data_IF_029864104598
#
_entry.id   IF_029864104598
#
_cell.length_a   1.000
_cell.length_b   1.000
_cell.length_c   1.000
_cell.angle_alpha   90.00
_cell.angle_beta   90.00
_cell.angle_gamma   90.00
#
_symmetry.space_group_name_H-M   'P 1'
#
loop_
_entity.id
_entity.type
_entity.pdbx_description
1 polymer ?
#
# COMPACT_ATOMS: atom_id res chain seq x y z
N UNK A 1 14.86 1.55 -59.17
CA UNK A 1 15.65 2.64 -57.87
C UNK A 1 14.89 3.67 -57.22
N UNK A 2 14.97 3.09 -55.72
CA UNK A 2 14.60 3.66 -54.60
C UNK A 2 13.40 4.89 -54.29
N UNK A 3 12.94 4.83 -53.24
CA UNK A 3 12.46 3.57 -51.95
C UNK A 3 10.83 4.23 -51.45
N UNK A 4 10.71 3.74 -49.90
CA UNK A 4 9.61 4.30 -49.55
C UNK A 4 8.39 3.79 -49.41
N UNK A 5 7.92 2.76 -48.54
CA UNK A 5 7.78 2.12 -47.37
C UNK A 5 6.50 2.50 -46.74
N UNK A 6 5.40 1.64 -46.70
CA UNK A 6 4.40 1.62 -45.97
C UNK A 6 4.38 0.07 -44.91
N UNK A 7 5.28 0.08 -43.57
CA UNK A 7 5.09 -0.32 -42.16
C UNK A 7 3.65 0.39 -41.77
N UNK A 8 3.01 -0.01 -41.49
CA UNK A 8 1.90 0.73 -40.43
C UNK A 8 1.02 -0.47 -40.41
N UNK A 9 0.41 -1.04 -39.26
CA UNK A 9 -0.84 -1.70 -38.67
C UNK A 9 0.13 -3.50 -39.13
N UNK A 10 0.58 -3.85 -38.06
CA UNK A 10 0.45 -5.23 -36.86
C UNK A 10 1.45 -5.38 -35.93
N UNK A 11 1.48 -4.52 -35.72
CA UNK A 11 2.29 -4.26 -33.49
C UNK A 11 1.52 -4.07 -32.77
N UNK A 12 -0.34 -3.73 -32.75
CA UNK A 12 -0.56 -3.21 -31.59
C UNK A 12 -1.64 -4.85 -30.75
N UNK A 13 -1.60 -6.04 -31.46
CA UNK A 13 -2.43 -7.02 -31.23
C UNK A 13 -1.37 -8.05 -30.49
N UNK A 14 0.34 -8.24 -30.72
CA UNK A 14 1.04 -8.83 -29.97
C UNK A 14 1.57 -8.43 -28.79
N UNK A 15 1.42 -7.11 -28.12
CA UNK A 15 1.87 -6.69 -27.00
C UNK A 15 0.93 -7.10 -26.23
N UNK A 16 -0.68 -6.53 -26.28
CA UNK A 16 -1.32 -7.25 -25.61
C UNK A 16 -1.56 -8.20 -25.09
N UNK A 17 -1.47 -9.29 -25.78
CA UNK A 17 -1.22 -10.84 -25.82
C UNK A 17 0.03 -11.58 -24.78
N UNK A 18 1.29 -10.67 -25.30
CA UNK A 18 2.58 -10.90 -23.86
C UNK A 18 2.10 -10.16 -23.02
N UNK A 19 1.77 -9.21 -22.98
CA UNK A 19 1.41 -8.82 -21.13
C UNK A 19 -0.39 -10.22 -20.74
N UNK A 20 -1.07 -10.47 -21.38
CA UNK A 20 -2.25 -11.28 -20.81
C UNK A 20 -1.32 -12.52 -21.02
N UNK A 21 -0.12 -12.94 -21.42
CA UNK A 21 0.45 -14.30 -21.17
C UNK A 21 1.25 -13.83 -19.59
N UNK A 22 2.16 -13.13 -19.25
CA UNK A 22 2.91 -12.59 -18.22
C UNK A 22 2.23 -12.49 -16.82
N UNK A 23 0.51 -12.40 -16.81
CA UNK A 23 -0.08 -11.99 -15.84
C UNK A 23 -0.70 -13.43 -15.51
N UNK A 24 -0.90 -14.00 -16.28
CA UNK A 24 -1.33 -15.89 -16.45
C UNK A 24 -0.02 -16.44 -15.61
N UNK A 25 1.28 -16.69 -15.94
CA UNK A 25 2.62 -16.85 -15.48
C UNK A 25 2.41 -16.03 -14.13
N UNK A 26 2.69 -14.89 -13.72
CA UNK A 26 2.49 -14.53 -12.53
C UNK A 26 1.37 -14.63 -11.43
N UNK A 27 0.02 -14.87 -11.87
CA UNK A 27 -0.96 -15.37 -10.91
C UNK A 27 -0.06 -17.38 -11.03
N UNK A 28 0.37 -18.10 -11.53
CA UNK A 28 0.72 -19.50 -11.43
C UNK A 28 1.63 -19.93 -10.36
N UNK A 29 1.87 -18.97 -9.47
CA UNK A 29 2.55 -19.53 -8.02
C UNK A 29 1.52 -19.87 -7.10
N UNK A 30 0.97 -20.84 -7.21
CA UNK A 30 0.04 -20.94 -6.03
C UNK A 30 -0.12 -22.72 -5.67
N UNK A 31 0.18 -22.75 -4.83
CA UNK A 31 0.78 -24.10 -4.15
C UNK A 31 -0.68 -25.34 -4.60
N UNK A 32 0.12 -27.02 -5.35
CA UNK A 32 -0.66 -27.56 -5.81
C UNK A 32 -0.81 -28.73 -5.63
N UNK A 33 -2.08 -28.74 -4.67
CA UNK A 33 -2.70 -29.86 -3.97
C UNK A 33 -3.17 -31.07 -4.83
N UNK A 34 -2.26 -32.11 -5.33
CA UNK A 34 -3.19 -33.19 -6.24
C UNK A 34 -3.55 -33.92 -5.35
N UNK A 35 -5.00 -34.39 -5.57
CA UNK A 35 -6.07 -35.62 -5.66
C UNK A 35 -5.75 -36.17 -6.16
N UNK A 36 -5.88 -37.52 -6.28
CA UNK A 36 -6.37 -38.06 -7.06
C UNK A 36 -7.44 -39.17 -7.05
N UNK A 37 -8.47 -38.13 -8.38
CA UNK A 37 -9.85 -39.16 -7.96
C UNK A 37 -9.83 -39.73 -9.72
N UNK A 38 -10.40 -41.20 -10.00
CA UNK A 38 -10.23 -41.70 -10.87
C UNK A 38 -10.96 -40.97 -12.23
N UNK A 39 -10.33 -41.47 -13.39
CA UNK A 39 -11.44 -41.23 -14.69
C UNK A 39 -11.87 -39.76 -15.04
N UNK A 40 -10.22 -39.26 -15.69
CA UNK A 40 -10.29 -38.37 -17.08
C UNK A 40 -11.18 -36.86 -16.69
N UNK A 41 -11.40 -36.30 -16.08
CA UNK A 41 -11.08 -34.53 -16.05
C UNK A 41 -10.28 -34.04 -15.21
N UNK A 42 -8.91 -33.26 -15.83
CA UNK A 42 -7.93 -33.08 -14.31
C UNK A 42 -8.72 -31.35 -14.30
N UNK A 43 -10.19 -31.03 -13.30
CA UNK A 43 -10.41 -29.88 -13.01
C UNK A 43 -9.08 -29.40 -12.16
N UNK A 44 -8.88 -28.02 -12.99
CA UNK A 44 -7.66 -27.74 -11.92
C UNK A 44 -8.98 -26.66 -11.49
N UNK A 45 -9.39 -27.12 -10.42
CA UNK A 45 -9.94 -26.21 -8.97
C UNK A 45 -8.74 -25.21 -8.52
N UNK A 46 -8.57 -23.57 -9.35
CA UNK A 46 -8.10 -22.74 -8.58
C UNK A 46 -9.26 -22.57 -7.28
N UNK A 47 -8.81 -22.43 -6.22
CA UNK A 47 -8.97 -22.02 -5.12
C UNK A 47 -8.91 -20.65 -5.22
N UNK A 48 -9.23 -19.58 -5.31
CA UNK A 48 -8.66 -18.47 -5.06
C UNK A 48 -9.05 -18.14 -3.39
N UNK A 49 -7.91 -18.16 -2.97
CA UNK A 49 -7.62 -18.11 -1.70
C UNK A 49 -7.93 -16.64 -1.42
N UNK A 50 -8.97 -16.50 -0.67
CA UNK A 50 -9.67 -15.28 0.13
C UNK A 50 -8.33 -14.49 0.91
N UNK A 51 -8.72 -12.97 0.78
CA UNK A 51 -7.49 -12.36 1.30
C UNK A 51 -7.80 -12.35 3.10
N UNK A 52 -8.58 -12.95 3.19
CA UNK A 52 -9.13 -13.23 5.08
C UNK A 52 -8.40 -14.57 4.84
N UNK A 53 -8.44 -15.69 4.31
CA UNK A 53 -7.76 -16.80 4.59
C UNK A 53 -6.29 -16.10 4.41
N UNK A 54 -5.73 -15.71 3.55
CA UNK A 54 -4.13 -15.02 3.41
C UNK A 54 -3.65 -14.76 5.05
N UNK A 55 -4.31 -13.80 5.34
CA UNK A 55 -4.17 -13.11 6.54
C UNK A 55 -4.51 -14.18 7.63
N UNK A 56 -4.82 -14.67 8.02
CA UNK A 56 -5.32 -15.86 8.88
C UNK A 56 -4.03 -16.83 9.12
N UNK A 57 -3.43 -17.38 7.64
CA UNK A 57 -2.60 -18.01 7.78
C UNK A 57 -1.41 -17.27 8.47
N UNK A 58 -1.01 -16.03 8.01
CA UNK A 58 0.28 -15.04 7.95
C UNK A 58 -0.06 -14.92 9.81
N UNK A 59 -0.55 -15.07 10.18
CA UNK A 59 -1.02 -14.31 11.75
C UNK A 59 -0.38 -15.92 12.30
N UNK A 60 -0.72 -16.91 11.89
CA UNK A 60 -0.51 -18.35 12.60
C UNK A 60 1.04 -19.03 12.34
N UNK A 61 1.48 -17.94 11.13
CA UNK A 61 2.74 -18.38 10.59
C UNK A 61 3.66 -18.25 11.46
N UNK A 62 4.90 -19.24 12.03
CA UNK A 62 6.33 -19.15 12.52
C UNK A 62 7.13 -19.33 11.89
N UNK A 63 7.28 -20.14 10.21
CA UNK A 63 7.81 -20.93 9.78
C UNK A 63 8.66 -19.36 9.09
N UNK A 64 10.03 -19.14 8.74
CA UNK A 64 9.80 -18.22 7.98
C UNK A 64 9.92 -17.89 6.92
N UNK A 65 10.19 -19.24 6.00
CA UNK A 65 10.11 -19.12 4.46
C UNK A 65 8.58 -18.93 3.82
N UNK A 66 7.49 -19.90 5.25
CA UNK A 66 6.22 -19.48 4.80
C UNK A 66 5.61 -18.70 4.93
N UNK A 67 6.06 -17.49 6.33
CA UNK A 67 5.82 -16.44 6.62
C UNK A 67 6.22 -15.60 5.49
N UNK A 68 7.53 -15.28 4.88
CA UNK A 68 7.57 -14.56 3.66
C UNK A 68 6.92 -14.56 2.38
N UNK A 69 6.45 -16.29 2.38
CA UNK A 69 5.50 -16.40 0.94
C UNK A 69 4.12 -15.89 1.47
N UNK A 70 3.45 -15.67 2.36
CA UNK A 70 2.24 -15.22 2.81
C UNK A 70 2.18 -13.68 2.71
N UNK A 71 3.69 -13.02 3.06
CA UNK A 71 3.86 -11.85 2.94
C UNK A 71 3.41 -10.79 1.37
N UNK A 72 4.31 -12.07 0.86
CA UNK A 72 4.50 -11.80 -0.64
C UNK A 72 3.17 -11.83 -1.34
N UNK A 73 2.38 -12.93 -0.93
CA UNK A 73 0.75 -12.99 -1.44
C UNK A 73 0.38 -11.90 -1.50
N UNK A 74 0.41 -11.57 -0.09
CA UNK A 74 -0.84 -10.67 0.33
C UNK A 74 0.19 -9.03 -0.53
N UNK A 75 1.77 -9.00 -1.10
CA UNK A 75 2.26 -7.69 -1.86
C UNK A 75 1.84 -8.15 -3.20
N UNK A 76 0.80 -8.69 -3.61
CA UNK A 76 0.14 -9.03 -5.16
C UNK A 76 -1.20 -8.39 -5.08
N UNK A 77 -2.03 -8.30 -4.10
CA UNK A 77 -3.37 -7.58 -3.87
C UNK A 77 -3.13 -6.20 -3.44
N UNK A 78 -3.87 -5.53 -4.23
CA UNK A 78 -4.34 -4.01 -3.96
C UNK A 78 -5.46 -4.15 -3.47
N UNK A 79 -6.02 -4.26 -2.11
CA UNK A 79 -6.68 -4.24 -0.93
C UNK A 79 -6.65 -3.00 0.00
N UNK A 80 -7.57 -2.47 0.61
CA UNK A 80 -6.88 -1.16 1.70
C UNK A 80 -6.46 -2.01 2.91
N UNK A 81 -7.42 -3.21 3.22
CA UNK A 81 -6.95 -3.87 4.08
C UNK A 81 -5.25 -4.71 4.61
N UNK A 82 -4.88 -4.72 3.04
CA UNK A 82 -3.81 -5.12 2.88
C UNK A 82 -2.49 -4.74 3.10
N UNK A 83 -3.03 -3.08 2.14
CA UNK A 83 -1.90 -1.74 2.51
C UNK A 83 -2.03 -2.00 3.98
N UNK A 84 -3.23 -1.87 4.87
CA UNK A 84 -2.97 -1.67 6.36
C UNK A 84 -2.12 -2.62 6.76
N UNK A 85 -2.30 -3.97 6.59
CA UNK A 85 -1.48 -5.07 7.53
C UNK A 85 -0.29 -5.02 7.13
N UNK A 86 -0.14 -4.94 5.54
CA UNK A 86 2.00 -4.39 5.36
C UNK A 86 2.24 -3.78 6.27
N UNK A 87 1.77 -2.37 6.14
CA UNK A 87 2.06 -1.17 7.32
C UNK A 87 2.02 -1.36 8.36
N UNK A 88 1.35 -2.24 9.10
CA UNK A 88 1.16 -2.76 10.56
C UNK A 88 2.59 -3.60 10.40
N UNK A 89 2.42 -4.16 9.77
CA UNK A 89 3.64 -5.30 10.05
C UNK A 89 5.17 -4.69 9.52
N UNK A 90 5.04 -3.73 8.82
CA UNK A 90 6.38 -2.64 8.75
C UNK A 90 6.72 -1.74 10.04
N UNK A 91 5.55 -1.49 10.79
CA UNK A 91 6.10 -0.58 12.00
C UNK A 91 6.69 -1.54 13.16
N UNK A 92 6.48 -2.74 13.21
CA UNK A 92 6.73 -3.99 13.88
C UNK A 92 7.73 -4.81 13.66
N UNK A 93 8.39 -4.46 12.47
CA UNK A 93 9.41 -5.60 11.54
C UNK A 93 10.93 -5.45 12.35
N UNK A 94 11.31 -5.12 13.37
CA UNK A 94 12.35 -4.97 14.28
C UNK A 94 12.39 -6.12 14.70
N UNK A 95 11.07 -6.97 15.16
CA UNK A 95 11.01 -8.41 15.80
C UNK A 95 11.21 -9.75 14.77
N UNK A 96 11.17 -9.21 13.66
CA UNK A 96 11.29 -10.39 12.31
C UNK A 96 12.46 -10.21 11.70
N UNK A 97 12.76 -11.55 11.45
CA UNK A 97 13.72 -12.11 10.69
C UNK A 97 14.14 -10.95 9.90
N UNK A 98 15.14 -10.98 9.39
CA UNK A 98 16.06 -10.26 7.83
C UNK A 98 15.72 -10.23 6.83
N UNK A 99 15.20 -11.76 6.25
CA UNK A 99 14.47 -12.13 5.06
C UNK A 99 13.18 -11.63 5.28
N UNK A 100 12.54 -11.96 6.64
CA UNK A 100 10.74 -10.97 6.36
C UNK A 100 10.51 -9.85 6.23
N UNK A 101 11.28 -9.27 7.25
CA UNK A 101 11.99 -7.25 7.18
C UNK A 101 11.84 -7.24 6.07
N UNK A 102 12.77 -8.06 4.58
CA UNK A 102 12.71 -7.57 3.19
C UNK A 102 11.55 -7.71 2.45
N UNK A 103 10.76 -9.07 2.74
CA UNK A 103 9.72 -9.06 2.21
C UNK A 103 8.63 -8.34 2.73
N UNK A 104 8.58 -7.89 4.10
CA UNK A 104 7.12 -6.45 4.53
C UNK A 104 7.62 -5.38 3.64
N UNK A 105 8.93 -4.51 3.26
CA UNK A 105 9.54 -3.82 2.76
C UNK A 105 9.31 -3.60 0.93
N UNK A 106 9.63 -4.63 0.37
CA UNK A 106 9.83 -5.33 -0.78
C UNK A 106 7.51 -5.20 -1.42
N UNK A 107 7.01 -6.00 -0.50
CA UNK A 107 5.49 -5.92 -0.80
C UNK A 107 4.86 -4.38 -0.12
N UNK A 108 5.56 -3.99 0.48
CA UNK A 108 4.84 -2.65 0.73
C UNK A 108 4.85 -1.70 -0.16
N UNK A 109 6.27 -1.64 -0.64
CA UNK A 109 6.74 -1.06 -1.98
C UNK A 109 5.80 -1.71 -3.34
N UNK A 110 5.34 -2.37 -3.43
CA UNK A 110 4.99 -2.68 -4.80
C UNK A 110 3.23 -2.12 -4.88
N UNK A 111 2.85 -2.61 -2.94
CA UNK A 111 1.44 -2.41 -2.96
C UNK A 111 1.01 -0.77 -2.96
N UNK A 112 1.98 0.45 -2.67
CA UNK A 112 2.18 1.57 -2.53
C UNK A 112 2.07 1.98 -3.78
N UNK A 113 3.21 1.79 -4.39
CA UNK A 113 3.72 2.27 -6.01
C UNK A 113 2.82 1.76 -7.24
N UNK A 114 1.92 0.74 -7.00
CA UNK A 114 0.71 0.31 -7.67
C UNK A 114 -0.09 1.97 -8.37
N UNK A 115 -0.12 1.51 -9.91
CA UNK A 115 -1.04 2.58 -10.79
C UNK A 115 -2.37 3.10 -10.27
N UNK A 116 -3.12 2.33 -9.41
CA UNK A 116 -4.67 2.37 -8.65
C UNK A 116 -4.28 3.26 -7.08
N UNK A 117 -3.42 2.84 -6.66
CA UNK A 117 -3.16 3.58 -5.71
C UNK A 117 -3.12 4.67 -5.54
N UNK A 118 -3.25 5.48 -4.67
CA UNK A 118 -3.56 7.17 -4.64
C UNK A 118 -4.33 7.30 -3.81
N UNK A 119 -4.50 9.14 -3.16
CA UNK A 119 -5.24 9.63 -2.16
C UNK A 119 -6.53 9.51 -2.16
N UNK A 120 -7.34 8.87 -3.29
CA UNK A 120 -8.90 8.54 -3.48
C UNK A 120 -9.30 7.35 -2.77
N UNK A 121 -8.01 6.45 -2.91
CA UNK A 121 -8.47 5.05 -2.19
C UNK A 121 -8.23 5.02 -0.64
N UNK A 122 -7.24 6.18 -0.32
CA UNK A 122 -6.97 6.22 1.15
C UNK A 122 -8.60 6.95 2.03
N UNK A 123 -9.08 8.02 1.21
CA UNK A 123 -10.08 8.46 1.52
C UNK A 123 -11.09 7.88 1.53
N UNK A 124 -11.83 7.30 0.41
CA UNK A 124 -12.81 6.28 0.30
C UNK A 124 -12.61 5.50 1.18
N UNK A 125 -11.54 4.36 1.81
CA UNK A 125 -11.63 3.45 2.76
C UNK A 125 -11.10 4.07 4.51
N UNK A 126 -11.44 5.08 4.60
CA UNK A 126 -11.00 6.08 5.78
C UNK A 126 -11.03 4.87 7.35
N UNK A 127 -12.43 3.94 7.02
CA UNK A 127 -12.57 3.68 8.24
C UNK A 127 -11.51 2.01 8.53
N UNK A 128 -11.07 1.90 8.01
CA UNK A 128 -9.58 1.04 7.22
C UNK A 128 -8.68 1.78 8.01
N UNK A 129 -7.93 3.05 7.65
CA UNK A 129 -6.62 3.68 7.88
C UNK A 129 -6.95 4.69 8.89
N UNK A 130 -7.73 5.12 9.51
CA UNK A 130 -8.11 5.63 10.66
C UNK A 130 -7.93 4.90 12.05
N UNK A 131 -6.92 5.42 12.90
CA UNK A 131 -6.38 5.18 14.06
C UNK A 131 -8.02 5.23 15.11
N UNK A 132 -8.64 4.65 15.43
CA UNK A 132 -9.60 5.49 16.84
C UNK A 132 -8.85 5.81 18.04
N UNK A 133 -7.55 5.76 18.54
CA UNK A 133 -7.27 6.17 19.12
C UNK A 133 -7.62 7.71 19.56
N UNK A 134 -8.56 8.18 20.08
CA UNK A 134 -8.74 9.48 20.66
C UNK A 134 -8.77 9.72 22.07
N UNK A 135 -8.44 10.66 22.44
CA UNK A 135 -8.76 11.52 24.08
C UNK A 135 -9.81 12.03 23.91
N UNK A 136 -10.76 11.33 24.44
CA UNK A 136 -12.18 11.41 24.68
C UNK A 136 -12.80 13.24 25.71
N UNK A 137 -11.48 13.30 25.93
CA UNK A 137 -11.61 14.66 26.60
C UNK A 137 -10.77 15.75 26.23
N UNK A 138 -10.19 15.91 25.00
CA UNK A 138 -9.33 16.79 24.33
C UNK A 138 -10.15 17.30 23.09
N UNK A 139 -10.15 18.80 23.02
CA UNK A 139 -10.87 19.47 22.17
C UNK A 139 -10.20 18.73 20.42
N UNK A 140 -11.62 18.87 19.75
CA UNK A 140 -11.38 18.57 18.58
C UNK A 140 -10.57 19.49 17.72
N UNK A 141 -9.52 20.22 16.69
CA UNK A 141 -9.27 20.88 16.63
C UNK A 141 -9.10 20.60 14.90
N UNK A 142 -9.79 21.67 14.38
CA UNK A 142 -8.96 21.44 12.48
C UNK A 142 -8.25 22.18 12.10
N UNK A 143 -6.66 21.32 11.71
CA UNK A 143 -5.52 21.65 11.25
C UNK A 143 -5.29 22.20 9.70
N UNK A 144 -5.05 23.25 9.78
CA UNK A 144 -4.72 23.73 8.28
C UNK A 144 -3.82 22.86 7.48
N UNK A 145 -4.54 22.53 6.22
CA UNK A 145 -3.09 21.82 5.62
C UNK A 145 -1.61 22.06 5.47
N UNK A 146 -1.52 23.58 5.46
CA UNK A 146 -0.61 24.19 5.44
C UNK A 146 0.27 23.66 6.74
N UNK A 147 -0.06 23.69 7.87
CA UNK A 147 0.63 23.86 9.36
C UNK A 147 1.07 22.40 9.01
N UNK A 148 0.70 20.75 8.41
CA UNK A 148 1.53 19.83 8.12
C UNK A 148 2.26 19.82 6.95
N UNK A 149 1.76 20.42 5.61
CA UNK A 149 3.53 20.48 4.52
C UNK A 149 4.37 21.43 5.34
N UNK A 150 4.57 22.37 6.30
CA UNK A 150 5.12 22.91 6.56
C UNK A 150 6.17 22.14 8.04
N UNK A 151 5.48 21.35 8.73
CA UNK A 151 5.64 20.38 9.23
C UNK A 151 6.58 19.02 8.29
N UNK A 152 6.05 18.48 7.83
CA UNK A 152 6.10 17.54 6.51
C UNK A 152 7.53 17.31 6.31
N UNK A 153 7.42 19.32 5.11
CA UNK A 153 8.55 19.52 3.89
C UNK A 153 9.50 20.19 4.56
N UNK A 154 9.57 20.59 5.07
CA UNK A 154 10.86 21.20 5.68
C UNK A 154 11.49 21.32 6.74
N UNK A 155 12.36 21.69 6.48
CA UNK A 155 13.67 21.15 7.67
C UNK A 155 13.26 21.79 9.17
N UNK A 156 14.03 21.30 10.10
CA UNK A 156 13.44 21.69 11.52
C UNK A 156 14.04 22.61 12.45
N UNK A 157 14.41 23.16 11.48
CA UNK A 157 15.59 24.57 12.00
C UNK A 157 15.08 25.68 11.17
N UNK A 158 13.98 25.16 10.36
CA UNK A 158 13.39 26.42 9.85
C UNK A 158 12.04 26.65 9.82
N UNK A 159 11.59 25.65 10.86
CA UNK A 159 9.62 25.35 10.99
C UNK A 159 9.66 26.61 12.07
N UNK A 160 8.44 27.22 11.57
CA UNK A 160 7.94 28.28 12.27
C UNK A 160 7.12 27.72 13.54
N UNK A 161 7.64 28.26 14.80
CA UNK A 161 7.63 28.28 16.04
C UNK A 161 5.80 27.69 16.50
N UNK A 162 4.59 28.44 15.79
CA UNK A 162 3.51 28.19 15.49
C UNK A 162 2.99 27.00 15.05
N UNK A 163 3.69 26.15 14.36
CA UNK A 163 3.80 24.96 13.29
C UNK A 163 4.72 23.54 14.91
N UNK A 164 5.45 24.22 15.28
CA UNK A 164 5.69 23.40 16.96
C UNK A 164 4.54 23.23 17.66
N UNK A 165 4.66 24.46 18.09
CA UNK A 165 3.61 24.32 19.56
C UNK A 165 2.39 23.84 19.00
N UNK A 166 1.63 23.21 17.97
CA UNK A 166 0.46 22.31 16.95
C UNK A 166 1.48 21.27 17.33
N UNK A 167 1.95 20.87 17.00
CA UNK A 167 2.86 19.95 16.71
C UNK A 167 2.99 18.98 18.15
N UNK A 168 2.98 19.60 19.19
CA UNK A 168 3.75 19.47 20.94
C UNK A 168 1.90 19.33 20.89
N UNK A 169 1.08 20.47 20.95
CA UNK A 169 0.11 19.63 21.92
C UNK A 169 -0.78 18.44 20.77
N UNK A 170 -0.20 18.35 19.57
CA UNK A 170 -1.10 16.58 19.02
C UNK A 170 -0.16 15.54 19.93
N UNK A 171 1.06 15.45 20.37
CA UNK A 171 1.66 14.60 20.65
C UNK A 171 1.46 14.89 21.90
N UNK A 172 1.10 15.79 22.70
CA UNK A 172 0.71 15.53 24.22
C UNK A 172 -0.30 15.50 24.55
N UNK A 173 -0.99 14.60 23.40
CA UNK A 173 -2.68 14.74 23.26
C UNK A 173 -4.05 15.86 23.80
N UNK A 174 -3.26 16.78 23.75
CA UNK A 174 -3.98 18.22 24.64
C UNK A 174 -4.72 18.73 23.21
N UNK A 175 -4.75 17.78 22.30
CA UNK A 175 -5.61 18.00 20.82
C UNK A 175 -6.08 16.71 20.18
N UNK A 176 -7.26 17.08 20.05
CA UNK A 176 -7.39 15.68 18.70
C UNK A 176 -7.39 16.51 17.34
N UNK A 177 -6.40 16.29 16.76
CA UNK A 177 -6.42 17.04 15.39
C UNK A 177 -7.00 16.16 14.34
N UNK A 178 -7.99 16.68 13.19
CA UNK A 178 -8.02 16.26 11.96
C UNK A 178 -8.33 17.20 10.85
N UNK A 179 -8.07 17.08 9.81
CA UNK A 179 -7.80 17.74 8.76
C UNK A 179 -8.76 17.52 7.50
N UNK A 180 -8.77 18.58 6.83
CA UNK A 180 -10.02 18.79 5.80
C UNK A 180 -9.75 18.01 4.90
N UNK A 181 -10.85 16.92 4.32
CA UNK A 181 -10.45 16.35 2.81
C UNK A 181 -9.62 17.17 1.58
N UNK A 182 -9.93 18.31 1.10
CA UNK A 182 -9.43 19.16 0.28
C UNK A 182 -7.65 19.35 1.03
N UNK A 183 -7.57 19.24 2.00
CA UNK A 183 -6.03 19.77 2.93
C UNK A 183 -5.32 18.12 2.54
N UNK A 184 -5.85 17.78 2.46
CA UNK A 184 -5.45 15.85 2.57
C UNK A 184 -5.21 15.68 1.20
N UNK A 185 -5.72 16.18 0.10
CA UNK A 185 -5.96 15.49 -0.92
C UNK A 185 -4.55 16.89 -1.86
N UNK A 186 -4.90 18.38 -1.41
CA UNK A 186 -3.84 19.08 -1.48
C UNK A 186 -2.33 18.88 -1.34
N UNK A 187 -2.33 18.33 0.17
CA UNK A 187 -0.85 18.07 0.41
C UNK A 187 -0.37 16.27 -0.10
N UNK A 188 -1.13 15.58 -0.38
CA UNK A 188 -0.73 14.41 -0.80
C UNK A 188 -0.33 14.92 -2.45
N UNK A 189 -0.67 15.75 -3.22
CA UNK A 189 -1.03 16.18 -4.69
C UNK A 189 0.51 16.89 -4.42
N UNK A 190 0.89 17.63 -3.47
CA UNK A 190 2.10 18.82 -3.04
C UNK A 190 3.45 17.61 -2.78
N UNK A 191 3.23 16.86 -2.16
CA UNK A 191 4.28 15.91 -1.80
C UNK A 191 4.48 14.74 -2.69
N UNK A 192 3.44 14.41 -3.90
CA UNK A 192 3.68 13.54 -4.61
C UNK A 192 4.64 14.27 -6.23
N UNK A 193 4.31 15.14 -5.93
CA UNK A 193 5.03 15.97 -7.13
C UNK A 193 6.59 16.28 -6.64
N UNK A 194 6.40 16.99 -5.33
CA UNK A 194 8.08 16.40 -4.46
C UNK A 194 9.20 15.71 -4.24
N UNK A 195 8.38 14.82 -4.26
CA UNK A 195 9.41 13.20 -2.98
C UNK A 195 8.59 12.02 -3.75
N UNK A 196 7.57 12.17 -4.91
CA UNK A 196 7.06 10.90 -5.59
C UNK A 196 5.91 10.30 -4.89
N UNK A 197 5.04 9.19 -6.01
CA UNK A 197 3.71 8.65 -5.69
C UNK A 197 3.91 7.61 -4.08
N UNK A 198 5.10 7.03 -4.05
CA UNK A 198 5.26 5.99 -2.39
C UNK A 198 5.51 6.57 -1.87
N UNK A 199 6.32 7.65 -1.70
CA UNK A 199 5.93 8.46 -0.15
C UNK A 199 4.87 9.14 0.51
N UNK A 200 4.01 9.88 -1.05
CA UNK A 200 3.03 10.56 -0.80
C UNK A 200 1.81 9.82 -0.10
N UNK A 201 2.19 8.33 -0.66
CA UNK A 201 0.45 6.93 -0.42
C UNK A 201 1.48 6.63 1.12
N UNK A 202 2.76 6.83 1.44
CA UNK A 202 3.27 6.33 2.81
C UNK A 202 2.70 7.30 3.72
N UNK A 203 2.70 8.40 3.21
CA UNK A 203 2.43 9.50 4.21
C UNK A 203 0.82 9.63 4.47
N UNK A 204 0.14 9.14 3.16
CA UNK A 204 -1.52 9.25 3.56
C UNK A 204 -1.56 8.34 4.79
N UNK A 205 -1.07 7.06 4.71
CA UNK A 205 -1.40 5.93 6.03
C UNK A 205 -0.93 6.33 7.26
N UNK A 206 0.22 7.31 7.05
CA UNK A 206 0.66 7.82 8.63
C UNK A 206 0.04 8.88 9.09
N UNK A 207 -0.93 9.61 8.29
CA UNK A 207 -1.71 11.05 9.16
C UNK A 207 -2.95 10.25 9.13
N UNK A 208 -3.38 9.58 8.54
CA UNK A 208 -4.83 8.45 8.78
C UNK A 208 -4.68 7.70 10.05
#
# INVERSE_FOLDING_TARGET
MFYVNTKSQNNYHSATLILAFSKIQILQKVNKVMTRESSNQIQFKYTLIETSDLITKLQQECDVDERANWIRALGERIEPEVIKLLWNLRNNMENEEPFVQYEIKLSLRKVTNHSSVGIDMFLDNLSVFQTEKKNSQAPKILIDSNILEEFLLRNKTTMNQDVTKVVEWVLSEKINPYVGKNGVENLWSRVKYLRGKEYANRLSIEIL
#
